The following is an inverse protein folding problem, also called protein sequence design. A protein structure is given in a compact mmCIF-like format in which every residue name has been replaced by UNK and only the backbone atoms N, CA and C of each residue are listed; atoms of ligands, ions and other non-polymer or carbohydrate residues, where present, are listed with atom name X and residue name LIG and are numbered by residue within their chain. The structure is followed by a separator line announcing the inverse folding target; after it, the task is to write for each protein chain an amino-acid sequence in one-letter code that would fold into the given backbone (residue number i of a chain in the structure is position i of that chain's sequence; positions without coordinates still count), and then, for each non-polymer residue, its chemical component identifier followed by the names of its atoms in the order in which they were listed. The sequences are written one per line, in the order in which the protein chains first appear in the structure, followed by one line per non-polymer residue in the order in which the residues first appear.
data_IF_056277510474
#
_entry.id   IF_056277510474
#
_cell.length_a   1.000
_cell.length_b   1.000
_cell.length_c   1.000
_cell.angle_alpha   90.00
_cell.angle_beta   90.00
_cell.angle_gamma   90.00
#
_symmetry.space_group_name_H-M   'P 1'
#
loop_
_entity.id
_entity.type
_entity.pdbx_description
1 polymer ?
#
# COMPACT_ATOMS: atom_id res chain seq x y z
N UNK A 1 -8.85 5.38 -2.20
CA UNK A 1 -8.16 6.20 -2.86
C UNK A 1 -6.79 5.64 -2.34
N UNK A 2 -6.19 5.42 -4.02
CA UNK A 2 -4.87 5.21 -4.02
C UNK A 2 -4.21 6.69 -4.68
N UNK A 3 -4.85 6.79 -5.20
CA UNK A 3 -4.02 8.30 -6.15
C UNK A 3 -4.06 9.48 -5.32
N UNK A 4 -2.97 9.79 -5.48
CA UNK A 4 -2.91 11.58 -4.97
C UNK A 4 -3.15 12.57 -5.83
N UNK A 5 -2.40 12.71 -6.97
CA UNK A 5 -3.07 13.13 -8.37
C UNK A 5 -2.30 12.26 -9.73
N UNK A 6 -3.26 12.09 -10.87
CA UNK A 6 -2.89 11.59 -11.83
C UNK A 6 -1.91 12.52 -12.59
N UNK A 7 -1.52 11.86 -13.39
CA UNK A 7 0.13 12.33 -14.08
C UNK A 7 -0.62 13.75 -15.48
N UNK A 8 -2.09 13.65 -15.70
CA UNK A 8 -2.38 14.60 -16.63
C UNK A 8 -2.75 15.44 -15.43
N UNK A 9 -3.23 15.55 -14.48
CA UNK A 9 -3.14 16.97 -13.90
C UNK A 9 -1.34 17.50 -12.74
N UNK A 10 -0.76 16.80 -12.48
CA UNK A 10 0.62 17.22 -12.31
C UNK A 10 1.65 16.17 -13.01
N UNK A 11 2.65 16.78 -13.20
CA UNK A 11 4.20 16.34 -13.36
C UNK A 11 4.54 14.91 -12.30
N UNK A 12 4.32 15.25 -11.31
CA UNK A 12 4.37 14.27 -10.22
C UNK A 12 3.81 13.45 -9.56
N UNK A 13 2.46 13.20 -10.52
CA UNK A 13 1.64 12.61 -10.20
C UNK A 13 1.36 10.85 -10.87
N UNK A 14 0.99 10.07 -10.04
CA UNK A 14 0.76 8.80 -10.91
C UNK A 14 0.29 8.49 -12.17
N UNK A 15 1.06 7.50 -13.46
CA UNK A 15 0.63 7.07 -14.67
C UNK A 15 -0.82 5.99 -14.47
N UNK A 16 -1.90 7.10 -14.19
CA UNK A 16 -3.33 6.48 -13.91
C UNK A 16 -4.49 7.87 -14.33
N UNK A 17 -5.86 7.33 -14.58
CA UNK A 17 -7.00 8.21 -14.65
C UNK A 17 -7.56 7.28 -13.71
N UNK A 18 -7.87 7.86 -12.24
CA UNK A 18 -8.70 7.81 -11.59
C UNK A 18 -9.59 8.76 -10.42
N UNK A 19 -9.97 8.80 -9.39
CA UNK A 19 -10.33 9.83 -8.64
C UNK A 19 -9.39 10.09 -7.78
N UNK A 20 -8.76 11.43 -7.88
CA UNK A 20 -7.79 12.27 -7.28
C UNK A 20 -7.93 12.38 -6.08
N UNK A 21 -7.20 11.91 -4.43
CA UNK A 21 -7.67 12.70 -3.35
C UNK A 21 -7.31 14.08 -3.13
N UNK A 22 -6.28 14.46 -3.64
CA UNK A 22 -5.95 16.06 -3.52
C UNK A 22 -7.58 16.72 -3.94
N UNK A 23 -7.90 16.34 -5.32
CA UNK A 23 -8.80 17.47 -5.65
C UNK A 23 -10.31 16.82 -5.38
N UNK A 24 -10.60 15.59 -5.41
CA UNK A 24 -12.52 15.25 -4.73
C UNK A 24 -12.14 15.23 -3.52
N UNK A 25 -11.23 14.85 -2.61
CA UNK A 25 -11.64 14.50 -1.32
C UNK A 25 -10.54 15.83 -0.16
N UNK A 26 -9.73 16.57 -0.90
CA UNK A 26 -8.84 17.82 0.02
C UNK A 26 -7.95 16.92 0.50
N UNK A 27 -7.10 15.84 0.24
CA UNK A 27 -6.24 15.54 0.97
C UNK A 27 -5.28 15.65 0.11
N UNK A 28 -4.13 16.72 1.02
CA UNK A 28 -3.04 16.84 0.11
C UNK A 28 -2.10 16.13 0.87
N UNK A 29 -2.00 14.63 0.49
CA UNK A 29 -1.05 14.08 1.29
C UNK A 29 0.39 13.88 1.02
N UNK A 30 0.70 14.88 -0.09
CA UNK A 30 2.12 15.42 -0.47
C UNK A 30 2.77 16.35 0.48
N UNK A 31 1.85 16.94 1.15
CA UNK A 31 2.50 18.16 2.03
C UNK A 31 2.20 17.72 3.04
N UNK A 32 1.58 16.80 3.76
CA UNK A 32 1.46 15.79 4.92
C UNK A 32 2.89 15.09 4.92
N UNK A 33 3.55 14.66 3.71
CA UNK A 33 4.81 13.90 3.57
C UNK A 33 6.20 15.14 4.21
N UNK A 34 5.94 16.16 2.79
CA UNK A 34 6.76 17.11 3.52
C UNK A 34 7.06 17.51 4.57
N UNK A 35 5.93 18.07 4.80
CA UNK A 35 5.76 19.18 6.38
C UNK A 35 5.92 17.95 7.53
N UNK A 36 5.99 16.65 7.59
CA UNK A 36 6.48 15.92 8.31
C UNK A 36 4.87 15.29 9.24
N UNK A 37 3.80 15.99 8.67
CA UNK A 37 2.78 15.82 9.96
C UNK A 37 2.38 14.67 10.39
N UNK A 38 2.49 13.49 9.47
CA UNK A 38 2.39 12.45 9.67
C UNK A 38 3.34 11.55 10.27
N UNK A 39 3.69 10.34 10.85
CA UNK A 39 4.83 9.68 10.92
C UNK A 39 5.07 8.19 10.21
N UNK A 40 3.64 8.43 8.84
CA UNK A 40 3.30 7.14 8.08
C UNK A 40 2.05 7.18 7.00
N UNK A 41 2.35 7.10 5.96
CA UNK A 41 1.19 7.21 5.05
C UNK A 41 0.56 5.62 4.38
N UNK A 42 -0.66 5.48 4.32
CA UNK A 42 -0.92 3.98 4.13
C UNK A 42 -1.93 4.20 2.37
N UNK A 43 -1.40 4.24 1.47
CA UNK A 43 -2.42 4.80 0.25
C UNK A 43 -3.19 3.23 0.24
N UNK A 44 -4.34 3.35 -0.20
CA UNK A 44 -5.50 2.32 -0.54
C UNK A 44 -5.13 1.93 -2.19
N UNK A 45 -4.17 1.26 -2.12
CA UNK A 45 -3.65 0.64 -3.56
C UNK A 45 -5.12 -0.39 -4.06
N UNK A 46 -6.30 -0.50 -4.02
CA UNK A 46 -7.17 -1.74 -4.20
C UNK A 46 -7.14 -2.33 -5.43
N UNK A 47 -6.20 -2.59 -6.63
CA UNK A 47 -6.12 -2.73 -7.67
C UNK A 47 -5.48 -4.02 -7.80
N UNK A 48 -5.64 -4.92 -8.68
CA UNK A 48 -4.95 -6.15 -8.86
C UNK A 48 -3.74 -5.65 -10.22
N UNK A 49 -2.66 -6.71 -10.65
CA UNK A 49 -1.57 -6.19 -10.84
C UNK A 49 -1.68 -6.64 -12.59
N UNK A 50 -3.03 -7.22 -12.69
CA UNK A 50 -3.66 -7.15 -14.13
C UNK A 50 -4.38 -6.15 -14.64
N UNK A 51 -4.88 -5.18 -13.63
CA UNK A 51 -5.35 -4.41 -14.19
C UNK A 51 -4.28 -2.87 -15.03
N UNK A 52 -5.24 -3.23 -16.07
CA UNK A 52 -4.43 -2.01 -17.52
C UNK A 52 -4.43 -0.64 -16.99
N UNK A 53 -5.59 -0.51 -16.85
CA UNK A 53 -5.95 1.38 -16.14
C UNK A 53 -5.34 1.80 -15.26
N UNK A 54 -5.31 0.98 -14.20
CA UNK A 54 -4.09 1.18 -13.12
C UNK A 54 -3.42 0.15 -12.26
N UNK A 55 -2.61 0.12 -12.67
CA UNK A 55 -1.25 -0.49 -12.37
C UNK A 55 -0.98 -1.00 -11.19
N UNK A 56 -1.20 -1.72 -10.15
CA UNK A 56 -0.76 -2.14 -8.63
C UNK A 56 0.58 -1.68 -8.52
N UNK A 57 1.21 -2.84 -9.38
CA UNK A 57 2.64 -2.11 -9.54
C UNK A 57 3.07 -0.85 -9.65
N UNK A 58 2.93 0.00 -10.65
CA UNK A 58 2.90 1.01 -11.36
C UNK A 58 2.43 2.21 -9.48
N UNK A 59 1.52 2.10 -9.38
CA UNK A 59 0.99 2.95 -8.07
C UNK A 59 1.94 2.86 -6.75
N UNK A 60 2.42 1.10 -6.87
CA UNK A 60 3.47 1.21 -5.47
C UNK A 60 4.36 2.05 -5.81
N UNK A 61 5.51 1.75 -7.20
CA UNK A 61 6.27 2.39 -7.48
C UNK A 61 6.33 4.12 -7.16
N UNK A 62 4.91 4.44 -8.02
CA UNK A 62 4.48 6.15 -7.45
C UNK A 62 4.48 6.92 -6.23
N UNK A 63 4.39 5.90 -5.51
CA UNK A 63 4.11 6.42 -3.88
C UNK A 63 5.17 5.95 -3.13
N UNK A 64 6.26 5.08 -3.82
CA UNK A 64 7.81 4.88 -3.38
C UNK A 64 8.82 6.14 -3.42
N UNK A 65 8.39 6.85 -5.11
CA UNK A 65 8.40 7.62 -5.07
C UNK A 65 8.34 9.23 -4.29
N UNK A 66 7.76 9.14 -3.82
CA UNK A 66 6.78 10.16 -3.12
C UNK A 66 7.26 10.47 -1.75
N UNK A 67 7.27 8.94 -0.95
CA UNK A 67 7.77 8.96 -0.13
C UNK A 67 9.56 8.89 0.38
N UNK A 68 10.07 9.24 -1.42
CA UNK A 68 11.59 8.61 -1.37
C UNK A 68 12.54 9.65 -0.29
N UNK A 69 13.09 9.70 0.59
CA UNK A 69 13.98 10.29 1.29
C UNK A 69 13.46 10.94 2.12
N UNK A 70 11.50 11.14 2.72
CA UNK A 70 11.41 11.84 3.54
C UNK A 70 11.24 11.45 5.23
N UNK A 71 11.61 10.08 5.11
CA UNK A 71 11.73 9.67 6.55
C UNK A 71 9.88 9.40 7.00
N UNK A 72 9.47 9.44 6.16
CA UNK A 72 8.14 9.03 6.39
C UNK A 72 7.47 7.39 6.13
N UNK A 73 7.19 6.61 6.58
CA UNK A 73 6.55 5.65 6.48
C UNK A 73 5.50 5.16 5.59
N UNK A 74 5.97 4.36 4.02
CA UNK A 74 5.19 3.84 3.59
C UNK A 74 4.71 2.62 3.68
N UNK A 75 2.95 2.15 3.99
CA UNK A 75 2.66 0.81 4.43
C UNK A 75 1.47 0.63 2.92
N UNK A 76 1.55 -0.26 2.41
CA UNK A 76 0.58 -0.35 1.33
C UNK A 76 -0.71 -0.93 1.50
N UNK A 77 -1.98 0.01 1.46
CA UNK A 77 -3.29 -1.06 1.78
C UNK A 77 -4.14 -1.78 0.66
N UNK A 78 -4.20 -2.90 1.07
CA UNK A 78 -4.52 -3.74 0.12
C UNK A 78 -5.66 -4.45 0.46
N UNK A 79 -6.84 -4.65 -0.67
CA UNK A 79 -8.31 -4.77 -0.43
C UNK A 79 -8.55 -6.66 -1.04
N UNK A 80 -8.37 -7.50 0.57
CA UNK A 80 -8.25 -9.16 0.25
C UNK A 80 -10.11 -9.22 0.61
N UNK A 81 -10.72 -8.99 0.19
CA UNK A 81 -12.43 -8.78 0.13
C UNK A 81 -12.70 -9.16 -1.52
N UNK A 82 -11.61 -7.95 -2.51
CA UNK A 82 -11.57 -8.38 -3.75
C UNK A 82 -11.00 -9.84 -4.36
N UNK A 83 -11.74 -10.79 -4.97
CA UNK A 83 -11.06 -12.14 -5.40
C UNK A 83 -9.86 -12.01 -6.12
N UNK A 84 -9.79 -11.11 -6.59
CA UNK A 84 -8.48 -10.81 -8.20
C UNK A 84 -7.29 -10.72 -7.42
N UNK A 85 -7.87 -9.44 -6.36
CA UNK A 85 -6.53 -9.09 -5.11
C UNK A 85 -5.75 -10.06 -4.21
N UNK A 86 -7.25 -11.10 -3.64
CA UNK A 86 -7.17 -12.40 -2.86
C UNK A 86 -5.89 -13.24 -3.40
N UNK A 87 -6.57 -13.63 -4.60
CA UNK A 87 -5.89 -14.69 -5.63
C UNK A 87 -4.52 -14.81 -5.46
N UNK A 88 -4.00 -12.88 -5.83
CA UNK A 88 -2.92 -12.56 -6.27
C UNK A 88 -1.86 -12.06 -4.61
N UNK A 89 -2.26 -12.34 -3.45
CA UNK A 89 -1.87 -11.54 -2.62
C UNK A 89 -0.34 -11.69 -2.06
N UNK A 90 0.65 -12.30 -2.47
CA UNK A 90 1.48 -13.39 -2.36
C UNK A 90 2.71 -12.68 -3.50
N UNK A 91 1.92 -12.52 -4.35
CA UNK A 91 2.79 -11.56 -5.71
C UNK A 91 2.61 -10.16 -5.38
N UNK A 92 1.44 -9.94 -4.89
CA UNK A 92 1.43 -8.29 -4.25
C UNK A 92 2.16 -7.90 -3.68
N UNK A 93 2.68 -8.66 -1.91
CA UNK A 93 3.45 -8.46 -1.44
C UNK A 93 5.16 -8.82 -1.64
N UNK A 94 5.19 -9.85 -2.50
CA UNK A 94 6.50 -10.00 -3.15
C UNK A 94 7.16 -8.73 -4.02
N UNK A 95 5.85 -8.41 -5.02
CA UNK A 95 6.31 -6.51 -5.47
C UNK A 95 6.76 -5.56 -4.55
N UNK A 96 6.02 -5.45 -2.97
CA UNK A 96 5.88 -4.34 -2.29
C UNK A 96 7.65 -4.34 -1.64
N UNK A 97 8.12 -5.36 -1.81
CA UNK A 97 9.54 -5.96 -0.70
C UNK A 97 10.51 -5.75 -2.17
N UNK A 98 10.39 -5.23 -3.27
CA UNK A 98 10.95 -4.99 -4.40
C UNK A 98 11.59 -3.70 -4.24
N UNK A 99 10.58 -2.81 -3.60
CA UNK A 99 10.86 -0.99 -3.23
C UNK A 99 11.02 -0.60 -1.78
N UNK A 100 12.49 0.00 -1.98
CA UNK A 100 13.17 0.57 -0.95
C UNK A 100 11.97 1.27 0.40
N UNK A 101 11.28 2.18 0.05
CA UNK A 101 11.09 2.65 0.76
C UNK A 101 9.71 2.14 1.29
N UNK A 102 8.93 1.19 0.87
CA UNK A 102 7.83 0.08 1.29
C UNK A 102 8.29 -0.53 2.33
N UNK A 103 7.22 0.06 3.71
CA UNK A 103 7.92 -0.82 4.88
C UNK A 103 6.92 -1.69 5.81
N UNK A 104 6.00 -2.02 4.49
CA UNK A 104 4.87 -3.05 4.80
C UNK A 104 3.70 -2.56 4.42
N UNK A 105 2.33 -3.76 4.95
CA UNK A 105 1.38 -3.88 4.44
C UNK A 105 0.28 -4.09 5.28
N UNK A 106 -1.33 -3.21 4.92
CA UNK A 106 -1.98 -3.32 5.54
C UNK A 106 -3.30 -4.27 5.07
N UNK A 107 -3.60 -5.28 5.74
CA UNK A 107 -4.73 -5.84 4.93
C UNK A 107 -5.97 -5.59 5.14
N UNK A 108 -7.17 -5.23 4.28
CA UNK A 108 -8.34 -4.67 4.62
C UNK A 108 -9.06 -6.01 3.99
N UNK A 109 -9.72 -6.86 4.89
CA UNK A 109 -9.88 -7.16 6.20
C UNK A 109 -9.61 -7.60 7.12
N UNK A 110 -9.28 -7.87 8.28
CA UNK A 110 -9.59 -8.88 9.02
C UNK A 110 -10.45 -10.11 9.05
N UNK A 111 -11.71 -9.62 9.29
CA UNK A 111 -12.85 -10.62 8.48
C UNK A 111 -12.37 -11.43 7.48
N UNK A 112 -11.70 -10.72 6.29
CA UNK A 112 -11.67 -11.57 4.99
C UNK A 112 -10.17 -12.47 5.29
N UNK A 113 -9.30 -12.25 5.91
CA UNK A 113 -8.71 -13.43 6.55
C UNK A 113 -9.11 -14.36 7.90
N UNK A 114 -9.81 -14.19 8.11
CA UNK A 114 -10.93 -15.17 9.13
C UNK A 114 -11.47 -15.91 8.33
N UNK A 115 -12.23 -15.37 6.90
CA UNK A 115 -13.27 -16.24 6.31
C UNK A 115 -12.27 -17.27 5.02
N UNK A 116 -10.70 -16.85 5.34
CA UNK A 116 -9.85 -17.62 4.19
C UNK A 116 -10.12 -17.35 2.73
N UNK A 117 -10.83 -16.25 2.49
CA UNK A 117 -11.10 -16.30 1.16
C UNK A 117 -9.77 -16.01 0.06
N UNK A 118 -10.42 -17.40 -0.91
CA UNK A 118 -9.13 -17.87 -1.95
C UNK A 118 -7.99 -18.14 -1.29
N UNK A 119 -7.78 -18.98 -0.09
CA UNK A 119 -6.66 -19.43 0.50
C UNK A 119 -6.07 -18.48 0.52
N UNK A 120 -6.03 -16.90 1.10
CA UNK A 120 -5.71 -16.06 1.82
C UNK A 120 -4.69 -16.86 3.42
N UNK A 121 -4.94 -17.49 3.98
CA UNK A 121 -4.04 -17.75 5.23
C UNK A 121 -3.20 -18.58 4.26
N UNK A 122 -3.18 -19.42 3.09
CA UNK A 122 -1.87 -20.25 2.83
C UNK A 122 -0.73 -19.16 1.78
N UNK A 123 -1.25 -18.01 1.33
CA UNK A 123 -0.35 -17.38 1.27
C UNK A 123 0.43 -16.84 2.06
N UNK A 124 -0.03 -15.94 2.96
CA UNK A 124 0.33 -15.01 4.21
C UNK A 124 1.21 -15.86 4.83
N UNK A 125 0.60 -17.41 5.13
CA UNK A 125 2.00 -18.09 5.81
C UNK A 125 3.32 -18.17 5.03
N UNK A 126 3.06 -18.37 3.65
CA UNK A 126 3.98 -17.92 2.73
C UNK A 126 5.04 -17.21 2.21
N UNK A 127 4.24 -15.83 2.26
CA UNK A 127 5.03 -14.59 2.94
C UNK A 127 5.44 -14.07 3.68
N UNK A 128 4.95 -14.33 4.77
CA UNK A 128 5.44 -14.05 6.50
C UNK A 128 6.09 -15.73 6.78
N UNK A 129 6.54 -16.33 6.29
CA UNK A 129 7.12 -17.44 7.19
C UNK A 129 8.59 -17.52 7.73
N UNK A 130 9.27 -16.11 8.39
CA UNK A 130 9.90 -15.67 8.99
C UNK A 130 9.35 -15.76 10.12
N UNK A 131 10.14 -16.15 11.25
CA UNK A 131 9.98 -15.59 12.63
C UNK A 131 9.57 -14.35 12.90
N UNK A 132 8.40 -14.03 13.54
CA UNK A 132 8.03 -12.54 13.94
C UNK A 132 8.69 -12.07 14.91
N UNK A 133 9.50 -10.59 14.49
CA UNK A 133 10.61 -9.81 15.92
C UNK A 133 9.32 -9.10 16.66
N UNK A 134 9.07 -9.93 18.15
CA UNK A 134 8.37 -9.93 18.82
C UNK A 134 8.69 -8.33 19.24
N UNK A 135 7.88 -7.39 19.59
CA UNK A 135 7.51 -6.14 20.27
C UNK A 135 9.04 -6.67 21.92
N UNK A 136 10.26 -5.72 22.05
CA UNK A 136 10.83 -5.70 23.15
C UNK A 136 9.83 -4.88 24.13
N UNK A 137 9.39 -5.85 25.07
CA UNK A 137 8.78 -5.16 26.43
C UNK A 137 9.09 -4.15 26.71
N UNK A 138 8.81 -2.79 26.47
CA UNK A 138 8.58 -1.86 26.93
C UNK A 138 8.49 -1.54 28.24
N UNK A 139 10.04 -1.59 28.60
CA UNK A 139 10.69 -1.53 30.42
C UNK A 139 10.20 0.32 30.81
N UNK A 140 8.76 0.08 31.29
CA UNK A 140 8.78 1.29 32.15
C UNK A 140 9.41 1.34 33.37
N UNK A 141 10.81 1.71 33.43
CA UNK A 141 11.41 2.36 34.38
C UNK A 141 11.52 3.90 34.61
#
# INVERSE_FOLDING_TARGET
YGVWKNKSSDLIGSESNSLESYYDLYMDTLTWIDEHIVDYIAPQIYWSTDNNDINYEVMVSSWNDVVKDSGVRLYIGQNINDLDIASEIYKQIEINREYEYVSGNILFSARDIMNDNDNIVMQLKEAYNCKAILPTKFNDN
#
